data_IF_390329620417
#
_entry.id   IF_390329620417
#
_cell.length_a   1.000
_cell.length_b   1.000
_cell.length_c   1.000
_cell.angle_alpha   90.00
_cell.angle_beta   90.00
_cell.angle_gamma   90.00
#
_symmetry.space_group_name_H-M   'P 1'
#
loop_
_entity.id
_entity.type
_entity.pdbx_description
1 polymer ?
#
# COMPACT_ATOMS: atom_id res chain seq x y z
N UNK A 1 -79.89 -19.44 1.48
CA UNK A 1 -79.35 -20.27 0.72
C UNK A 1 -78.97 -18.73 -0.68
N UNK A 2 -79.31 -18.05 -1.41
CA UNK A 2 -78.80 -17.24 -2.30
C UNK A 2 -78.48 -15.88 -2.16
N UNK A 3 -79.15 -15.70 -0.71
CA UNK A 3 -78.23 -13.89 -0.07
C UNK A 3 -76.97 -14.34 0.17
N UNK A 4 -76.74 -15.84 1.06
CA UNK A 4 -75.83 -15.95 1.85
C UNK A 4 -74.36 -16.23 0.22
N UNK A 5 -74.89 -16.93 -0.35
CA UNK A 5 -73.90 -16.98 -2.02
C UNK A 5 -73.46 -15.64 -2.32
N UNK A 6 -74.48 -14.17 -2.40
CA UNK A 6 -73.95 -12.82 -2.90
C UNK A 6 -73.29 -12.70 -1.74
N UNK A 7 -73.45 -12.78 -0.33
CA UNK A 7 -72.68 -12.53 0.49
C UNK A 7 -70.84 -12.70 0.55
N UNK A 8 -70.90 -14.03 0.28
CA UNK A 8 -69.45 -14.61 0.11
C UNK A 8 -69.07 -14.22 -1.39
N UNK A 9 -69.55 -14.31 -2.42
CA UNK A 9 -69.11 -13.44 -4.01
C UNK A 9 -68.91 -11.95 -3.06
N UNK A 10 -69.37 -11.31 -3.15
CA UNK A 10 -69.01 -10.00 -2.76
C UNK A 10 -67.74 -9.49 -1.90
N UNK A 11 -67.39 -10.42 -0.60
CA UNK A 11 -66.57 -10.55 0.02
C UNK A 11 -65.27 -10.92 -0.54
N UNK A 12 -65.36 -12.13 -1.45
CA UNK A 12 -64.28 -12.08 -2.60
C UNK A 12 -63.45 -11.59 -3.34
N UNK A 13 -64.97 -10.59 -3.98
CA UNK A 13 -64.51 -9.75 -5.07
C UNK A 13 -63.80 -9.09 -4.11
N UNK A 14 -64.03 -7.95 -3.12
CA UNK A 14 -63.37 -7.46 -2.53
C UNK A 14 -62.08 -7.65 -1.94
N UNK A 15 -61.87 -8.99 -1.53
CA UNK A 15 -60.41 -9.64 -1.21
C UNK A 15 -59.82 -9.48 -2.20
N UNK A 16 -59.99 -10.14 -3.67
CA UNK A 16 -59.39 -9.93 -4.97
C UNK A 16 -59.15 -8.52 -5.35
N UNK A 17 -59.84 -7.71 -5.71
CA UNK A 17 -59.43 -6.09 -5.77
C UNK A 17 -58.87 -5.47 -4.67
N UNK A 18 -58.48 -5.69 -3.67
CA UNK A 18 -57.86 -5.45 -2.48
C UNK A 18 -55.62 -5.91 -2.58
N UNK A 19 -55.83 -7.29 -2.85
CA UNK A 19 -54.92 -8.12 -4.02
C UNK A 19 -54.42 -7.74 -5.22
N UNK A 20 -55.36 -7.52 -5.64
CA UNK A 20 -54.90 -6.95 -6.69
C UNK A 20 -53.88 -5.60 -6.77
N UNK A 21 -55.10 -4.83 -6.12
CA UNK A 21 -53.96 -3.02 -5.97
C UNK A 21 -52.83 -3.15 -5.14
N UNK A 22 -52.73 -4.11 -3.80
CA UNK A 22 -51.34 -4.33 -2.80
C UNK A 22 -50.17 -5.05 -4.10
N UNK A 23 -50.61 -5.89 -5.23
CA UNK A 23 -49.63 -6.79 -5.84
C UNK A 23 -49.14 -5.18 -6.86
N UNK A 24 -50.30 -4.79 -7.62
CA UNK A 24 -49.98 -3.27 -8.30
C UNK A 24 -49.18 -2.52 -7.77
N UNK A 25 -49.27 -1.78 -6.63
CA UNK A 25 -48.61 -1.44 -6.11
C UNK A 25 -47.02 -1.65 -5.61
N UNK A 26 -47.17 -2.75 -4.80
CA UNK A 26 -45.05 -3.64 -5.29
C UNK A 26 -44.81 -3.39 -6.49
N UNK A 27 -45.21 -3.93 -7.51
CA UNK A 27 -44.53 -4.18 -8.68
C UNK A 27 -44.35 -2.98 -9.10
N UNK A 28 -44.98 -1.57 -8.58
CA UNK A 28 -44.60 -0.37 -8.77
C UNK A 28 -43.11 0.00 -8.31
N UNK A 29 -43.49 -0.35 -6.82
CA UNK A 29 -41.83 -0.13 -6.30
C UNK A 29 -41.02 -0.85 -6.82
N UNK A 30 -40.93 -2.36 -6.82
CA UNK A 30 -40.01 -2.80 -7.49
C UNK A 30 -39.35 -2.18 -8.68
N UNK A 31 -40.07 -1.93 -9.53
CA UNK A 31 -40.02 -1.15 -10.84
C UNK A 31 -38.82 0.36 -10.83
N UNK A 32 -39.32 0.88 -9.80
CA UNK A 32 -38.50 2.07 -9.30
C UNK A 32 -36.92 1.89 -8.55
N UNK A 33 -37.32 0.84 -7.67
CA UNK A 33 -36.24 0.24 -7.32
C UNK A 33 -35.29 -0.50 -8.59
N UNK A 34 -35.49 -0.65 -9.02
CA UNK A 34 -35.18 -1.53 -10.32
C UNK A 34 -34.50 -0.24 -11.50
N UNK A 35 -34.58 0.67 -11.78
CA UNK A 35 -34.44 1.63 -12.43
C UNK A 35 -33.48 2.24 -11.79
N UNK A 36 -33.54 2.59 -10.39
CA UNK A 36 -32.64 2.85 -9.61
C UNK A 36 -31.18 2.23 -9.59
N UNK A 37 -31.22 1.10 -9.36
CA UNK A 37 -29.98 0.29 -9.62
C UNK A 37 -29.38 0.24 -11.31
N UNK A 38 -30.56 0.61 -12.26
CA UNK A 38 -29.86 0.44 -13.26
C UNK A 38 -29.02 1.48 -14.09
N UNK A 39 -29.61 3.00 -13.15
CA UNK A 39 -29.00 3.96 -13.41
C UNK A 39 -27.89 3.73 -12.89
N UNK A 40 -27.41 3.64 -11.56
CA UNK A 40 -26.64 3.50 -10.80
C UNK A 40 -25.19 2.71 -11.64
N UNK A 41 -25.43 1.42 -12.71
CA UNK A 41 -25.20 0.88 -12.86
C UNK A 41 -24.88 1.12 -14.56
N UNK A 42 -25.32 2.09 -15.14
CA UNK A 42 -25.34 2.61 -16.39
C UNK A 42 -24.19 3.67 -16.53
N UNK A 43 -24.44 4.59 -15.02
CA UNK A 43 -24.10 6.20 -15.27
C UNK A 43 -23.02 5.99 -13.91
N UNK A 44 -22.35 4.72 -13.52
CA UNK A 44 -21.28 4.80 -12.36
C UNK A 44 -21.62 4.91 -11.04
N UNK A 45 -22.80 5.98 -10.97
CA UNK A 45 -23.05 6.69 -9.99
C UNK A 45 -23.05 6.57 -8.10
N UNK A 46 -22.65 7.54 -7.93
CA UNK A 46 -22.52 6.98 -6.11
C UNK A 46 -24.16 7.59 -5.24
N UNK A 47 -24.99 7.78 -5.87
CA UNK A 47 -26.44 8.24 -5.47
C UNK A 47 -26.59 6.85 -4.66
N UNK A 48 -27.76 7.03 -4.24
CA UNK A 48 -28.36 5.80 -2.97
C UNK A 48 -29.45 5.51 -3.67
N UNK A 49 -30.30 4.24 -3.60
CA UNK A 49 -31.61 3.83 -3.87
C UNK A 49 -32.53 4.53 -2.87
N UNK A 50 -33.31 4.81 -2.89
CA UNK A 50 -34.26 6.17 -2.60
C UNK A 50 -35.61 5.63 -2.68
N UNK A 51 -36.42 4.78 -2.30
CA UNK A 51 -38.04 4.87 -2.81
C UNK A 51 -38.68 4.41 -1.55
N UNK A 52 -39.69 5.43 -1.62
CA UNK A 52 -40.45 5.56 -0.12
C UNK A 52 -41.85 4.56 -0.03
N UNK A 53 -41.56 3.57 0.84
CA UNK A 53 -42.66 2.59 0.89
C UNK A 53 -42.69 2.19 2.20
N UNK A 54 -43.92 2.16 2.86
CA UNK A 54 -44.56 1.24 4.23
C UNK A 54 -44.37 0.02 4.09
N UNK A 55 -43.75 -0.82 3.18
CA UNK A 55 -43.39 -2.39 3.50
C UNK A 55 -42.14 -2.43 4.44
N UNK A 56 -41.90 -3.07 5.66
CA UNK A 56 -41.12 -3.21 6.35
C UNK A 56 -40.20 -4.15 5.00
N UNK A 57 -40.39 -5.12 4.53
CA UNK A 57 -39.37 -6.15 4.41
C UNK A 57 -38.70 -5.04 3.22
N UNK A 58 -39.19 -4.51 2.26
CA UNK A 58 -38.68 -3.97 0.82
C UNK A 58 -37.71 -2.46 2.02
N UNK A 59 -38.06 -2.15 2.46
CA UNK A 59 -37.37 -1.08 3.65
C UNK A 59 -36.32 -1.62 4.19
N UNK A 60 -35.82 -2.71 4.42
CA UNK A 60 -35.14 -3.41 4.95
C UNK A 60 -33.54 -3.74 3.80
N UNK A 61 -34.72 -3.89 2.47
CA UNK A 61 -34.06 -4.45 1.14
C UNK A 61 -33.07 -3.36 0.90
N UNK A 62 -33.84 -2.12 0.45
CA UNK A 62 -33.13 -0.95 0.37
C UNK A 62 -32.06 -0.50 1.23
N UNK A 63 -32.27 -0.56 2.56
CA UNK A 63 -31.11 -0.62 3.38
C UNK A 63 -30.02 -1.43 2.96
N UNK A 64 -29.88 -2.63 2.57
CA UNK A 64 -29.11 -3.48 2.67
C UNK A 64 -28.46 -3.31 0.93
N UNK A 65 -29.47 -3.27 0.11
CA UNK A 65 -28.64 -2.64 -1.14
C UNK A 65 -27.62 -1.85 -0.99
N UNK A 66 -28.76 -0.48 -0.28
CA UNK A 66 -27.44 0.80 0.06
C UNK A 66 -26.05 0.62 0.86
N UNK A 67 -26.21 0.03 1.78
CA UNK A 67 -24.86 -0.68 2.10
C UNK A 67 -24.19 -1.12 1.23
N UNK A 68 -24.41 -2.40 0.57
CA UNK A 68 -23.62 -3.10 -0.91
C UNK A 68 -22.79 -2.40 -1.82
N UNK A 69 -23.94 -1.18 -2.16
CA UNK A 69 -23.19 0.05 -2.95
C UNK A 69 -22.47 1.21 -2.18
N UNK A 70 -22.67 1.47 -0.64
CA UNK A 70 -21.30 1.89 -0.39
C UNK A 70 -20.02 0.82 -0.11
N UNK A 71 -20.19 -0.35 -0.03
CA UNK A 71 -19.05 -1.59 0.48
C UNK A 71 -18.41 -1.06 -1.03
N UNK A 72 -19.29 -1.32 -2.28
CA UNK A 72 -18.78 -1.17 -3.53
C UNK A 72 -17.37 -0.15 -3.83
N UNK A 73 -18.44 0.98 -3.20
CA UNK A 73 -17.58 2.57 -3.53
C UNK A 73 -16.34 2.38 -2.77
N UNK A 74 -16.22 1.91 -1.43
CA UNK A 74 -15.39 1.64 -0.67
C UNK A 74 -14.05 1.07 -1.12
N UNK A 75 -14.69 -0.43 -1.72
CA UNK A 75 -13.35 -1.35 -2.13
C UNK A 75 -12.93 -0.85 -3.35
N UNK A 76 -13.61 -0.02 -4.37
CA UNK A 76 -13.37 0.68 -5.76
C UNK A 76 -12.53 1.85 -5.25
N UNK A 77 -12.48 2.30 -5.09
CA UNK A 77 -11.88 3.80 -3.74
C UNK A 77 -10.26 3.47 -3.54
N UNK A 78 -10.26 2.29 -2.51
CA UNK A 78 -9.00 1.55 -2.07
C UNK A 78 -8.26 0.83 -3.55
N UNK A 79 -9.01 -0.30 -4.20
CA UNK A 79 -8.61 -0.45 -5.26
C UNK A 79 -7.91 0.38 -6.11
N UNK A 80 -8.38 1.81 -6.46
CA UNK A 80 -8.03 2.55 -7.32
C UNK A 80 -6.78 3.49 -6.88
N UNK A 81 -6.95 3.62 -5.25
CA UNK A 81 -5.39 4.13 -4.33
C UNK A 81 -4.51 3.15 -4.67
N UNK A 82 -4.70 1.73 -4.04
CA UNK A 82 -3.96 0.84 -4.40
C UNK A 82 -2.58 0.97 -5.85
N UNK A 83 -3.81 1.30 -6.92
CA UNK A 83 -2.94 1.01 -7.90
C UNK A 83 -2.45 2.08 -8.44
N UNK A 84 -2.72 3.63 -7.94
CA UNK A 84 -2.51 4.46 -8.03
C UNK A 84 -0.94 4.28 -7.65
N UNK A 85 -0.85 3.98 -6.34
CA UNK A 85 0.62 3.78 -5.31
C UNK A 85 1.48 3.16 -5.84
N UNK A 86 0.81 1.81 -6.72
CA UNK A 86 1.59 0.59 -7.73
C UNK A 86 2.58 1.55 -8.75
N UNK A 87 1.53 2.35 -9.42
CA UNK A 87 2.19 2.93 -10.56
C UNK A 87 3.13 4.42 -9.95
N UNK A 88 2.65 4.66 -9.16
CA UNK A 88 3.73 5.96 -8.98
C UNK A 88 5.28 5.40 -8.49
N UNK A 89 5.05 4.43 -7.77
CA UNK A 89 6.14 3.46 -7.12
C UNK A 89 6.84 3.06 -8.92
N UNK A 90 6.36 2.35 -9.54
CA UNK A 90 6.98 1.91 -10.78
C UNK A 90 7.97 3.09 -11.28
N UNK A 91 6.89 4.47 -11.42
CA UNK A 91 7.02 5.63 -12.13
C UNK A 91 8.72 6.23 -11.15
N UNK A 92 8.64 6.24 -9.99
CA UNK A 92 9.65 6.77 -9.23
C UNK A 92 11.14 5.79 -9.19
N UNK A 93 10.71 4.62 -9.26
CA UNK A 93 11.29 3.85 -9.59
C UNK A 93 12.29 4.17 -10.62
N UNK A 94 11.25 3.97 -11.29
CA UNK A 94 12.24 3.97 -13.24
C UNK A 94 13.03 5.24 -13.16
N UNK A 95 12.48 6.83 -12.56
CA UNK A 95 13.52 8.03 -12.50
C UNK A 95 14.75 7.51 -11.71
N UNK A 96 14.49 7.41 -10.48
CA UNK A 96 15.26 6.92 -9.55
C UNK A 96 16.95 6.17 -9.93
N UNK A 97 16.08 4.64 -10.96
CA UNK A 97 17.43 3.95 -11.83
C UNK A 97 17.95 4.80 -12.80
N UNK A 98 17.42 5.71 -13.68
CA UNK A 98 17.75 6.27 -14.71
C UNK A 98 18.87 7.34 -14.85
N UNK A 99 19.19 7.72 -13.40
CA UNK A 99 20.18 8.86 -12.79
C UNK A 99 21.04 8.08 -12.90
N UNK A 100 21.62 7.23 -11.96
CA UNK A 100 22.52 6.46 -12.01
C UNK A 100 23.29 5.40 -13.12
N UNK A 101 22.60 5.10 -13.68
CA UNK A 101 22.79 4.50 -14.94
C UNK A 101 23.26 5.04 -15.89
N UNK A 102 22.73 6.76 -16.17
CA UNK A 102 23.28 7.59 -16.81
C UNK A 102 24.63 8.10 -16.45
N UNK A 103 24.84 7.95 -15.09
CA UNK A 103 26.23 8.61 -14.66
C UNK A 103 27.34 7.26 -15.03
N UNK A 104 26.84 5.90 -14.98
CA UNK A 104 27.70 5.01 -15.44
C UNK A 104 28.07 4.55 -16.51
N UNK A 105 26.94 5.06 -17.27
CA UNK A 105 27.38 5.30 -18.74
C UNK A 105 28.12 6.28 -19.14
N UNK A 106 28.09 7.29 -18.46
CA UNK A 106 29.12 8.67 -18.37
C UNK A 106 30.77 7.97 -18.18
N UNK A 107 30.62 7.70 -16.54
CA UNK A 107 32.54 6.94 -16.56
C UNK A 107 32.49 5.79 -17.19
N UNK A 108 31.67 5.00 -18.38
CA UNK A 108 32.12 4.00 -19.22
C UNK A 108 32.86 4.58 -20.34
N UNK A 109 31.98 5.72 -21.11
CA UNK A 109 32.35 6.33 -21.98
C UNK A 109 33.85 7.21 -21.80
N UNK A 110 33.79 7.92 -20.64
CA UNK A 110 34.85 8.26 -20.39
C UNK A 110 36.31 7.37 -20.16
N UNK A 111 36.15 6.06 -19.90
CA UNK A 111 37.33 5.00 -19.91
C UNK A 111 37.31 4.96 -21.23
N UNK A 112 36.71 4.67 -21.95
CA UNK A 112 36.89 4.35 -23.32
C UNK A 112 37.38 5.31 -24.18
N UNK A 113 37.33 6.51 -24.05
CA UNK A 113 38.10 7.50 -24.19
C UNK A 113 39.92 7.28 -24.63
N UNK A 114 39.95 6.93 -25.83
CA UNK A 114 42.14 6.89 -25.90
C UNK A 114 42.64 8.40 -25.29
N UNK A 115 43.62 7.50 -24.91
CA UNK A 115 44.71 8.75 -24.09
C UNK A 115 43.85 10.13 -23.41
N UNK A 116 42.98 10.18 -22.69
CA UNK A 116 42.33 11.12 -22.39
C UNK A 116 42.28 10.82 -20.33
N UNK A 117 42.94 10.07 -20.11
CA UNK A 117 43.26 10.08 -18.29
C UNK A 117 44.30 9.37 -18.20
N UNK A 118 44.96 9.60 -17.68
CA UNK A 118 46.22 9.40 -16.81
C UNK A 118 45.87 8.41 -15.64
N UNK A 119 46.72 7.35 -15.76
CA UNK A 119 46.31 6.25 -14.70
C UNK A 119 46.02 6.40 -13.37
N UNK A 120 46.56 7.88 -13.04
CA UNK A 120 45.44 8.13 -11.42
C UNK A 120 44.43 8.32 -11.59
N UNK A 121 43.69 9.00 -12.79
CA UNK A 121 42.66 9.54 -12.97
C UNK A 121 41.31 8.12 -13.70
N UNK A 122 42.55 7.68 -14.37
CA UNK A 122 41.68 6.61 -14.63
C UNK A 122 40.97 5.48 -13.50
N UNK A 123 42.29 5.08 -12.61
CA UNK A 123 41.73 4.08 -10.88
C UNK A 123 40.70 4.97 -10.46
N UNK A 124 40.82 6.35 -10.66
CA UNK A 124 39.73 7.40 -9.40
C UNK A 124 38.08 7.18 -10.25
N UNK A 125 38.32 7.01 -11.82
CA UNK A 125 36.87 6.90 -12.31
C UNK A 125 36.62 5.56 -12.26
N UNK A 126 37.43 4.36 -11.97
CA UNK A 126 36.67 3.23 -11.69
C UNK A 126 36.15 3.06 -10.47
N UNK A 127 36.71 3.68 -9.52
CA UNK A 127 36.53 3.87 -7.92
C UNK A 127 34.99 4.39 -7.85
N UNK A 128 34.37 5.71 -8.36
CA UNK A 128 33.78 6.14 -8.53
C UNK A 128 32.22 5.15 -9.47
N UNK A 129 32.71 4.16 -10.01
CA UNK A 129 31.79 3.81 -11.04
C UNK A 129 31.74 2.80 -10.40
N UNK A 130 32.76 1.92 -9.50
CA UNK A 130 32.43 1.24 -8.32
C UNK A 130 31.12 1.14 -7.54
N UNK A 131 31.21 2.85 -7.03
CA UNK A 131 30.54 3.20 -6.11
C UNK A 131 29.06 3.34 -6.67
N UNK A 132 29.00 3.52 -7.54
CA UNK A 132 27.79 4.00 -8.48
C UNK A 132 26.72 2.40 -8.56
N UNK A 133 27.15 1.44 -9.29
CA UNK A 133 27.00 0.41 -9.43
C UNK A 133 26.61 -0.14 -8.04
N UNK A 134 27.42 -0.19 -7.11
CA UNK A 134 27.16 -0.67 -5.30
C UNK A 134 25.66 0.25 -5.17
N UNK A 135 25.89 1.42 -5.02
CA UNK A 135 24.78 2.45 -5.17
C UNK A 135 23.09 1.91 -5.78
N UNK A 136 23.53 1.33 -6.71
CA UNK A 136 22.46 1.14 -7.82
C UNK A 136 21.35 -0.02 -7.83
N UNK A 137 22.64 -0.92 -7.20
CA UNK A 137 22.33 -2.52 -6.26
C UNK A 137 21.56 -2.42 -5.28
N UNK A 138 21.93 -1.83 -4.35
CA UNK A 138 20.97 -1.36 -3.04
C UNK A 138 20.13 -0.61 -2.87
N UNK A 139 19.91 0.02 -4.15
CA UNK A 139 18.53 0.67 -4.46
C UNK A 139 17.43 -0.09 -4.96
N UNK A 140 17.88 -1.26 -6.47
CA UNK A 140 17.30 -2.28 -6.52
C UNK A 140 17.01 -3.39 -5.24
N UNK A 141 17.96 -4.01 -4.76
CA UNK A 141 17.35 -4.74 -3.22
C UNK A 141 16.31 -3.92 -2.87
N UNK A 142 16.29 -2.58 -2.27
CA UNK A 142 15.20 -1.65 -1.44
C UNK A 142 13.69 -1.85 -2.01
N UNK A 143 13.84 -2.18 -3.62
CA UNK A 143 12.75 -1.99 -4.06
C UNK A 143 12.07 -3.16 -3.91
N UNK A 144 12.99 -4.39 -4.16
CA UNK A 144 12.71 -5.69 -3.98
C UNK A 144 11.94 -6.22 -2.60
N UNK A 145 12.41 -5.76 -1.64
CA UNK A 145 12.05 -5.55 -0.06
C UNK A 145 11.10 -4.99 0.24
N UNK A 146 10.50 -3.50 -0.92
CA UNK A 146 8.99 -3.44 -0.80
C UNK A 146 8.45 -3.66 -1.67
N UNK A 147 8.57 -4.44 -2.67
CA UNK A 147 7.69 -5.43 -3.39
C UNK A 147 6.90 -6.60 -2.88
N UNK A 148 7.99 -7.03 -1.67
CA UNK A 148 7.71 -7.93 -0.62
C UNK A 148 6.92 -7.51 0.14
N UNK A 149 7.24 -6.74 0.85
CA UNK A 149 6.51 -6.32 1.98
C UNK A 149 5.13 -5.58 1.96
N UNK A 150 5.03 -5.47 0.27
CA UNK A 150 3.16 -5.30 -0.66
C UNK A 150 2.77 -6.51 -0.69
N UNK A 151 3.53 -7.31 -0.66
CA UNK A 151 3.00 -9.15 -1.16
C UNK A 151 2.18 -9.95 -0.21
N UNK A 152 0.67 -9.89 -0.47
CA UNK A 152 0.09 -10.84 0.88
C UNK A 152 0.58 -11.53 0.97
N UNK A 153 1.42 -12.46 0.92
CA UNK A 153 2.33 -13.72 1.43
C UNK A 153 3.50 -13.45 1.66
N UNK A 154 4.39 -12.29 2.21
CA UNK A 154 4.92 -12.20 3.17
C UNK A 154 5.19 -12.70 4.26
N UNK A 155 5.53 -14.23 4.34
CA UNK A 155 6.21 -14.65 5.69
C UNK A 155 7.33 -14.64 6.50
N UNK A 156 7.19 -13.37 7.05
CA UNK A 156 8.36 -13.21 7.88
C UNK A 156 8.84 -14.79 8.90
N UNK A 157 9.93 -14.94 9.36
CA UNK A 157 10.43 -15.99 9.85
C UNK A 157 10.61 -15.46 11.40
N UNK A 158 9.59 -15.08 12.39
CA UNK A 158 10.21 -15.61 13.31
C UNK A 158 11.01 -15.71 14.10
N UNK A 159 11.93 -15.77 14.82
CA UNK A 159 12.85 -16.98 15.99
C UNK A 159 13.04 -15.50 17.28
N UNK A 160 13.42 -16.37 18.44
CA UNK A 160 14.11 -15.84 19.63
C UNK A 160 15.15 -15.33 19.19
N UNK A 161 15.40 -14.14 19.12
CA UNK A 161 16.85 -12.81 19.03
C UNK A 161 17.50 -12.18 19.79
N UNK A 162 18.46 -12.13 20.30
CA UNK A 162 18.88 -10.96 20.61
C UNK A 162 19.43 -9.95 20.64
N UNK A 163 17.91 -8.71 20.92
CA UNK A 163 18.96 -7.90 20.70
C UNK A 163 19.95 -6.39 20.63
N UNK A 164 20.74 -7.21 21.90
CA UNK A 164 21.67 -6.40 22.43
C UNK A 164 22.81 -6.89 21.83
N UNK A 165 22.72 -7.86 20.78
CA UNK A 165 23.88 -8.65 20.37
C UNK A 165 23.47 -8.26 18.75
N UNK A 166 22.36 -8.08 18.10
CA UNK A 166 22.29 -7.32 16.70
C UNK A 166 22.63 -5.59 17.04
N UNK A 167 22.28 -5.17 18.04
CA UNK A 167 22.86 -3.88 17.91
C UNK A 167 24.85 -3.77 18.09
N UNK A 168 25.07 -4.57 18.79
CA UNK A 168 26.88 -4.86 18.71
C UNK A 168 26.99 -4.98 17.71
N UNK A 169 26.72 -6.37 16.47
CA UNK A 169 26.87 -6.62 15.51
C UNK A 169 26.96 -5.53 14.55
N UNK A 170 25.93 -4.72 14.39
CA UNK A 170 25.66 -3.99 13.26
C UNK A 170 26.49 -2.57 13.55
N UNK A 171 26.48 -2.41 15.07
CA UNK A 171 27.39 -1.00 15.12
C UNK A 171 29.22 -1.24 15.29
N UNK A 172 29.51 -2.55 15.04
CA UNK A 172 30.64 -2.94 14.79
C UNK A 172 30.89 -2.82 13.35
N UNK A 173 29.81 -3.35 12.22
CA UNK A 173 30.48 -3.25 10.94
C UNK A 173 30.50 -1.73 10.65
N UNK A 174 29.89 -0.73 10.91
CA UNK A 174 30.00 1.07 11.33
C UNK A 174 31.31 1.40 11.34
N UNK A 175 32.07 0.72 12.20
CA UNK A 175 33.36 0.95 13.11
C UNK A 175 34.36 1.69 12.52
N UNK A 176 34.99 1.21 11.52
CA UNK A 176 35.78 1.96 10.39
C UNK A 176 35.34 3.03 9.97
N UNK A 177 34.12 3.14 9.35
CA UNK A 177 33.56 4.21 8.95
C UNK A 177 33.15 5.20 9.76
N UNK A 178 33.02 5.27 10.81
CA UNK A 178 32.82 6.37 12.39
C UNK A 178 33.95 6.89 12.35
N UNK A 179 35.18 5.90 12.98
CA UNK A 179 36.55 6.63 13.11
C UNK A 179 36.80 7.28 11.76
N UNK A 180 36.34 6.94 10.67
CA UNK A 180 37.46 7.76 9.82
C UNK A 180 36.35 9.26 9.53
N UNK A 181 35.47 9.19 9.99
CA UNK A 181 34.72 10.43 9.78
C UNK A 181 34.86 11.39 11.04
N UNK A 182 35.49 10.85 12.22
CA UNK A 182 36.07 11.81 13.35
C UNK A 182 34.49 12.19 14.15
N UNK A 183 33.39 11.19 14.03
CA UNK A 183 32.20 11.13 14.68
C UNK A 183 32.44 10.86 16.03
N UNK A 184 31.80 11.94 17.16
CA UNK A 184 31.74 11.67 18.56
C UNK A 184 30.27 10.61 18.35
N UNK A 185 30.62 9.12 18.66
CA UNK A 185 29.77 8.06 18.66
C UNK A 185 29.65 7.68 20.34
N UNK A 186 28.51 8.07 21.02
CA UNK A 186 28.01 7.44 22.62
C UNK A 186 26.95 5.79 22.17
N UNK A 187 27.77 5.22 22.60
CA UNK A 187 26.89 3.31 22.53
C UNK A 187 26.83 3.05 24.17
N UNK A 188 25.44 3.41 24.35
CA UNK A 188 24.35 2.32 25.16
C UNK A 188 24.14 1.16 24.72
N UNK A 189 24.90 0.18 25.11
CA UNK A 189 24.30 -1.20 24.92
C UNK A 189 23.87 -2.32 26.34
N UNK A 190 22.73 -2.68 26.80
CA UNK A 190 22.63 -3.06 27.81
C UNK A 190 23.85 -4.21 27.89
N UNK A 191 24.57 -4.84 28.98
CA UNK A 191 25.32 -6.15 28.81
C UNK A 191 24.40 -7.70 29.15
N UNK A 192 23.56 -6.86 29.60
CA UNK A 192 22.49 -8.80 29.49
C UNK A 192 21.33 -8.77 28.07
N UNK A 193 21.42 -9.76 27.66
CA UNK A 193 20.74 -9.65 26.87
C UNK A 193 19.22 -9.57 26.76
N UNK A 194 18.70 -8.63 25.72
CA UNK A 194 16.95 -8.81 26.08
C UNK A 194 16.57 -9.30 24.92
N UNK A 195 15.94 -10.53 24.95
CA UNK A 195 15.28 -11.38 24.05
C UNK A 195 14.17 -10.97 23.61
N UNK A 196 13.97 -10.96 22.24
CA UNK A 196 12.45 -11.23 21.67
C UNK A 196 11.84 -11.99 20.48
N UNK A 197 11.02 -12.24 19.99
CA UNK A 197 10.46 -12.94 19.15
C UNK A 197 10.57 -11.58 17.43
N UNK A 198 11.20 -11.91 16.86
CA UNK A 198 11.70 -11.02 15.71
C UNK A 198 12.55 -11.90 14.63
N UNK A 199 12.71 -10.73 13.27
CA UNK A 199 13.35 -11.27 12.32
C UNK A 199 14.79 -10.87 12.56
N UNK A 200 15.64 -11.46 12.64
CA UNK A 200 17.56 -10.89 12.83
C UNK A 200 17.91 -10.02 11.80
N UNK A 201 17.58 -10.27 10.35
CA UNK A 201 17.68 -9.49 8.95
C UNK A 201 16.99 -8.55 9.46
N UNK A 202 16.08 -8.50 9.43
CA UNK A 202 14.96 -7.16 9.47
C UNK A 202 15.25 -6.44 10.41
N UNK A 203 15.93 -6.71 11.89
CA UNK A 203 16.40 -5.77 12.68
C UNK A 203 17.72 -5.34 12.10
N UNK A 204 18.74 -5.95 11.91
CA UNK A 204 19.85 -5.70 11.48
C UNK A 204 19.82 -4.79 10.14
N UNK A 205 19.11 -4.79 9.45
CA UNK A 205 18.77 -3.73 8.02
C UNK A 205 17.81 -2.43 9.02
N UNK A 206 17.12 -2.35 9.97
CA UNK A 206 16.81 -1.17 10.10
C UNK A 206 17.34 -0.20 11.06
N UNK A 207 18.44 -1.08 11.96
CA UNK A 207 19.52 -0.36 12.54
C UNK A 207 20.46 -0.08 11.32
N UNK A 208 21.08 -0.75 10.37
CA UNK A 208 22.03 -0.02 9.35
C UNK A 208 21.27 0.73 8.72
N UNK A 209 20.35 0.81 8.44
CA UNK A 209 19.62 2.06 7.74
C UNK A 209 20.00 3.69 8.73
N UNK A 210 19.67 3.09 9.84
CA UNK A 210 19.19 4.36 10.58
C UNK A 210 21.39 4.74 10.84
N UNK A 211 21.91 4.02 10.90
CA UNK A 211 23.12 4.01 11.66
C UNK A 211 23.69 4.84 10.14
N UNK A 212 23.31 4.61 8.71
CA UNK A 212 23.82 5.13 8.18
C UNK A 212 23.47 5.94 7.86
N UNK A 213 22.32 6.59 7.42
CA UNK A 213 21.68 7.86 8.08
C UNK A 213 22.12 9.06 8.76
N UNK A 214 22.14 8.47 10.12
CA UNK A 214 22.94 9.26 11.23
C UNK A 214 24.56 9.53 10.72
N UNK A 215 25.27 8.44 10.25
CA UNK A 215 26.69 9.15 9.39
C UNK A 215 26.48 10.00 8.41
N UNK A 216 25.25 10.17 7.46
CA UNK A 216 25.44 11.14 6.49
C UNK A 216 25.03 12.31 7.07
N UNK A 217 24.33 11.98 7.62
CA UNK A 217 23.21 13.76 7.62
C UNK A 217 23.62 14.34 9.24
N UNK A 218 24.11 13.41 10.19
CA UNK A 218 24.41 13.83 11.64
C UNK A 218 25.44 14.98 11.91
N UNK A 219 26.52 15.12 10.99
CA UNK A 219 27.56 16.27 10.93
C UNK A 219 26.60 17.35 10.22
N UNK A 220 25.84 17.72 10.40
CA UNK A 220 25.07 18.93 9.79
C UNK A 220 24.85 19.80 11.07
N UNK A 221 24.53 19.16 12.30
CA UNK A 221 23.95 19.82 13.53
C UNK A 221 25.30 19.92 14.48
N UNK A 222 26.57 19.85 14.11
CA UNK A 222 28.01 20.03 14.86
C UNK A 222 28.41 21.39 14.29
N UNK A 223 28.53 22.61 14.91
CA UNK A 223 28.47 24.09 15.18
C UNK A 223 27.94 25.20 15.10
N UNK A 224 26.87 25.38 16.10
CA UNK A 224 26.67 26.86 16.42
C UNK A 224 25.70 26.98 17.85
N UNK A 225 27.32 27.25 18.20
CA UNK A 225 26.59 27.12 20.16
C UNK A 225 28.44 26.92 20.64
#
# INVERSE_FOLDING_TARGET
MILLLCVIIGVLAVIIGWQWYSRRKRNQIILEITSGISNILEYETTEKVLVPTGDDPIQQLLIQINRLLDNKQKVFADYARTKDSQRKMISNMSHDLKTPLTVILGYTEKLNQKNSLTAQEEEQVILRLNEKVNGLISLLNQFFDLVKIESEDYDIALSKISLSEVCRNTVLEFYDLLISKNLRVEIDIPEQPYYFHGNKDALHRILSNLISNSIRYGSMVACSG
#
